data_IF_695931983441
#
_entry.id   IF_695931983441
#
_cell.length_a   1.000
_cell.length_b   1.000
_cell.length_c   1.000
_cell.angle_alpha   90.00
_cell.angle_beta   90.00
_cell.angle_gamma   90.00
#
_symmetry.space_group_name_H-M   'P 1'
#
loop_
_entity.id
_entity.type
_entity.pdbx_description
1 polymer ?
#
# COMPACT_ATOMS: atom_id res chain seq x y z
N UNK A 1 16.42 11.83 -24.79
CA UNK A 1 16.66 11.04 -23.51
C UNK A 1 15.32 10.26 -23.57
N UNK A 2 15.25 9.14 -23.98
CA UNK A 2 14.17 7.77 -23.50
C UNK A 2 13.98 8.21 -22.15
N UNK A 3 12.75 8.23 -22.02
CA UNK A 3 11.70 8.12 -20.95
C UNK A 3 12.13 6.70 -20.08
N UNK A 4 12.73 7.19 -18.68
CA UNK A 4 12.88 5.72 -17.58
C UNK A 4 11.85 4.65 -17.72
N UNK A 5 12.14 3.27 -17.37
CA UNK A 5 11.12 2.59 -17.50
C UNK A 5 10.09 2.40 -16.18
N UNK A 6 10.26 2.75 -15.32
CA UNK A 6 9.44 3.44 -13.73
C UNK A 6 8.64 4.92 -14.30
N UNK A 7 9.13 5.27 -14.90
CA UNK A 7 8.68 6.88 -15.41
C UNK A 7 7.05 6.49 -16.32
N UNK A 8 7.87 5.15 -17.48
CA UNK A 8 6.52 5.18 -17.94
C UNK A 8 5.30 4.33 -17.37
N UNK A 9 5.75 3.26 -16.34
CA UNK A 9 5.08 2.88 -15.83
C UNK A 9 3.93 3.60 -14.49
N UNK A 10 4.48 5.00 -14.24
CA UNK A 10 4.03 5.93 -13.47
C UNK A 10 3.08 6.35 -14.36
N UNK A 11 3.32 6.86 -15.51
CA UNK A 11 2.68 7.41 -16.26
C UNK A 11 1.50 6.21 -17.16
N UNK A 12 1.67 5.03 -17.46
CA UNK A 12 0.73 3.84 -17.50
C UNK A 12 -0.15 3.34 -16.40
N UNK A 13 -0.28 4.04 -15.45
CA UNK A 13 -1.08 3.77 -14.08
C UNK A 13 -1.23 5.36 -13.87
N UNK A 14 -1.23 6.03 -13.98
CA UNK A 14 -1.86 7.30 -14.18
C UNK A 14 -3.26 7.18 -15.57
N UNK A 15 -2.90 6.95 -17.00
CA UNK A 15 -3.54 6.79 -17.43
C UNK A 15 -4.83 5.93 -17.37
N UNK A 16 -4.69 4.57 -16.79
CA UNK A 16 -5.16 3.75 -16.23
C UNK A 16 -6.39 4.18 -15.38
N UNK A 17 -5.92 4.81 -14.07
CA UNK A 17 -6.30 5.34 -13.12
C UNK A 17 -7.87 6.52 -13.59
N UNK A 18 -7.13 7.28 -14.97
CA UNK A 18 -8.84 8.38 -15.61
C UNK A 18 -9.01 7.82 -16.76
N UNK A 19 -9.10 6.48 -16.89
CA UNK A 19 -9.36 5.51 -17.47
C UNK A 19 -10.70 5.08 -16.76
N UNK A 20 -9.92 3.96 -15.13
CA UNK A 20 -10.69 3.03 -14.37
C UNK A 20 -11.38 3.51 -13.31
N UNK A 21 -10.93 4.79 -12.80
CA UNK A 21 -11.16 5.11 -11.11
C UNK A 21 -11.88 6.91 -11.25
N UNK A 22 -10.65 7.92 -11.66
CA UNK A 22 -11.53 8.84 -11.91
C UNK A 22 -12.20 9.39 -12.43
N UNK A 23 -13.04 10.26 -11.95
CA UNK A 23 -14.51 10.48 -12.62
C UNK A 23 -15.16 12.20 -12.49
N UNK A 24 -15.35 12.91 -13.07
CA UNK A 24 -16.36 13.89 -13.15
C UNK A 24 -17.66 13.96 -13.13
N UNK A 25 -18.48 14.29 -11.88
CA UNK A 25 -19.56 14.15 -12.00
C UNK A 25 -20.28 15.74 -12.63
N UNK A 26 -21.67 15.67 -13.11
CA UNK A 26 -22.40 17.11 -13.42
C UNK A 26 -21.68 18.37 -12.85
N UNK A 27 -21.84 18.11 -11.54
CA UNK A 27 -20.88 19.49 -11.23
C UNK A 27 -19.50 19.51 -11.25
N UNK A 28 -18.78 18.56 -12.04
CA UNK A 28 -17.18 19.13 -12.46
C UNK A 28 -16.82 18.72 -11.60
N UNK A 29 -16.88 18.22 -10.51
CA UNK A 29 -16.17 17.68 -9.25
C UNK A 29 -15.43 16.83 -9.37
N UNK A 30 -14.49 16.26 -8.90
CA UNK A 30 -13.57 14.90 -9.22
C UNK A 30 -14.17 14.15 -8.08
N UNK A 31 -14.18 12.87 -8.84
CA UNK A 31 -14.05 11.81 -7.61
C UNK A 31 -13.41 11.20 -6.61
N UNK A 32 -12.03 12.10 -6.59
CA UNK A 32 -11.20 11.77 -5.27
C UNK A 32 -11.47 13.07 -4.55
N UNK A 33 -12.15 14.32 -4.85
CA UNK A 33 -12.79 15.63 -4.65
C UNK A 33 -13.56 15.68 -3.45
N UNK A 34 -13.72 16.25 -2.36
CA UNK A 34 -15.08 16.76 -1.36
C UNK A 34 -15.70 17.65 -2.01
N UNK A 35 -16.68 17.12 -2.97
CA UNK A 35 -17.46 18.29 -3.59
C UNK A 35 -17.90 19.67 -2.69
N UNK A 36 -18.18 19.36 -0.96
CA UNK A 36 -18.34 20.61 0.15
C UNK A 36 -17.31 21.57 -0.13
N UNK A 37 -15.91 21.08 -0.65
CA UNK A 37 -14.64 21.89 -0.39
C UNK A 37 -13.79 22.49 -1.78
N UNK A 38 -14.19 23.77 -1.76
CA UNK A 38 -13.69 24.84 -2.80
C UNK A 38 -12.41 24.30 -3.21
N UNK A 39 -11.51 24.64 -1.94
CA UNK A 39 -10.08 23.69 -2.16
C UNK A 39 -9.74 22.31 -2.73
N UNK A 40 -10.30 21.49 -2.16
CA UNK A 40 -10.41 19.88 -2.67
C UNK A 40 -10.89 19.66 -3.85
N UNK A 41 -11.63 20.22 -4.69
CA UNK A 41 -12.19 20.36 -6.13
C UNK A 41 -11.21 21.29 -6.99
N UNK A 42 -10.58 22.19 -6.35
CA UNK A 42 -9.51 22.97 -6.83
C UNK A 42 -8.08 22.58 -7.48
N UNK A 43 -8.00 21.63 -6.37
CA UNK A 43 -6.78 20.70 -6.15
C UNK A 43 -6.78 19.69 -6.89
N UNK A 44 -7.97 19.13 -7.01
CA UNK A 44 -7.76 17.67 -7.53
C UNK A 44 -7.83 17.98 -8.77
N UNK A 45 -8.80 19.37 -9.42
CA UNK A 45 -8.65 19.60 -10.94
C UNK A 45 -7.55 20.30 -11.38
N UNK A 46 -6.63 21.08 -10.43
CA UNK A 46 -5.31 20.77 -10.75
C UNK A 46 -4.29 19.97 -11.41
N UNK A 47 -4.45 18.96 -10.23
CA UNK A 47 -3.67 17.33 -10.67
C UNK A 47 -3.83 17.23 -12.30
N UNK A 48 -5.22 16.85 -12.21
CA UNK A 48 -6.05 16.40 -13.79
C UNK A 48 -5.50 17.08 -14.82
N UNK A 49 -5.57 18.46 -14.54
CA UNK A 49 -4.67 19.38 -15.49
C UNK A 49 -3.46 19.21 -16.01
N UNK A 50 -2.67 19.27 -15.11
CA UNK A 50 -1.28 18.52 -14.66
C UNK A 50 -0.88 17.39 -15.77
N UNK A 51 -1.93 16.35 -14.90
CA UNK A 51 -1.61 15.25 -16.09
C UNK A 51 -1.98 15.16 -17.46
N UNK A 52 -2.96 15.77 -17.42
CA UNK A 52 -3.68 15.46 -19.19
C UNK A 52 -4.24 14.89 -19.56
N UNK A 53 -4.79 14.08 -18.94
CA UNK A 53 -5.77 12.78 -19.87
C UNK A 53 -7.17 13.23 -19.46
N UNK A 54 -7.73 12.73 -20.52
CA UNK A 54 -9.51 12.86 -20.63
C UNK A 54 -10.09 11.97 -19.24
N UNK A 55 -10.16 12.90 -18.38
CA UNK A 55 -11.37 12.15 -17.42
C UNK A 55 -13.12 11.93 -17.81
N UNK A 56 -13.59 10.89 -17.73
CA UNK A 56 -15.02 10.50 -18.51
C UNK A 56 -15.85 11.05 -17.31
N UNK A 57 -17.09 10.90 -17.57
CA UNK A 57 -17.81 11.61 -16.81
C UNK A 57 -19.04 10.32 -16.14
N UNK A 58 -18.63 9.42 -16.81
CA UNK A 58 -19.62 7.81 -17.09
C UNK A 58 -19.17 7.26 -15.67
N UNK A 59 -20.62 6.75 -15.08
CA UNK A 59 -20.87 6.14 -13.73
C UNK A 59 -19.66 4.71 -13.31
N UNK A 60 -19.21 4.52 -13.09
CA UNK A 60 -18.34 3.71 -12.59
C UNK A 60 -19.16 2.17 -12.70
N UNK A 61 -19.24 1.44 -13.62
CA UNK A 61 -19.99 -0.20 -13.81
C UNK A 61 -19.27 -0.81 -12.85
N UNK A 62 -20.25 -1.51 -12.01
CA UNK A 62 -19.97 -3.29 -11.23
C UNK A 62 -19.04 -2.74 -10.00
N UNK A 63 -18.10 -2.04 -10.46
CA UNK A 63 -16.76 -2.08 -9.66
C UNK A 63 -16.78 -0.40 -8.58
N UNK A 64 -16.55 -0.47 -7.43
CA UNK A 64 -16.04 1.06 -6.91
C UNK A 64 -14.68 1.73 -7.18
N UNK A 65 -14.80 2.63 -6.60
CA UNK A 65 -13.46 3.53 -7.57
C UNK A 65 -12.72 3.30 -6.37
N UNK A 66 -12.63 2.71 -5.21
CA UNK A 66 -11.60 1.85 -4.30
C UNK A 66 -10.98 0.64 -4.36
N UNK A 67 -11.79 0.07 -5.01
CA UNK A 67 -11.17 -1.69 -5.51
C UNK A 67 -10.59 -1.62 -7.07
N UNK A 68 -10.95 -0.94 -8.03
CA UNK A 68 -10.71 -0.22 -8.76
C UNK A 68 -9.00 0.22 -8.67
N UNK A 69 -8.96 1.23 -7.59
CA UNK A 69 -8.04 1.91 -7.44
C UNK A 69 -6.77 1.02 -6.93
N UNK A 70 -6.84 0.13 -5.92
CA UNK A 70 -6.58 -1.37 -5.29
C UNK A 70 -5.63 -2.10 -6.58
N UNK A 71 -6.32 -2.67 -7.65
CA UNK A 71 -6.22 -3.34 -8.49
C UNK A 71 -4.97 -3.15 -9.25
N UNK A 72 -5.25 -1.45 -9.74
CA UNK A 72 -4.20 -1.01 -10.23
C UNK A 72 -3.08 -0.44 -9.66
N UNK A 73 -3.45 -0.37 -8.50
CA UNK A 73 -1.84 0.01 -7.78
C UNK A 73 -0.99 -1.31 -7.84
N UNK A 74 -1.59 -2.33 -7.08
CA UNK A 74 -0.99 -3.55 -7.35
C UNK A 74 -0.90 -3.86 -8.39
N UNK A 75 -1.39 -3.67 -9.64
CA UNK A 75 -0.44 -3.96 -11.04
C UNK A 75 0.73 -3.13 -11.07
N UNK A 76 0.62 -1.60 -10.48
CA UNK A 76 1.98 -0.94 -10.81
C UNK A 76 2.75 -1.41 -10.23
N UNK A 77 2.84 -1.63 -8.92
CA UNK A 77 3.52 -2.24 -7.76
C UNK A 77 4.10 -3.46 -8.07
N UNK A 78 3.59 -4.82 -8.69
CA UNK A 78 4.20 -5.95 -9.59
C UNK A 78 5.15 -5.65 -10.45
N UNK A 79 4.97 -4.66 -11.42
CA UNK A 79 5.40 -4.22 -12.50
C UNK A 79 6.31 -3.59 -12.66
N UNK A 80 6.56 -2.92 -11.55
CA UNK A 80 7.72 -1.63 -11.09
C UNK A 80 8.50 -2.39 -10.36
N UNK A 81 8.31 -3.73 -9.03
CA UNK A 81 9.30 -4.32 -7.74
C UNK A 81 10.22 -5.35 -9.19
N UNK A 82 9.42 -5.81 -10.38
CA UNK A 82 9.56 -6.82 -11.10
C UNK A 82 11.35 -6.36 -11.68
N UNK A 83 11.44 -4.98 -11.62
CA UNK A 83 12.76 -5.01 -12.50
C UNK A 83 13.83 -3.95 -11.48
N UNK A 84 13.09 -4.36 -10.07
CA UNK A 84 14.02 -4.15 -8.93
C UNK A 84 14.75 -5.81 -8.17
N UNK A 85 14.34 -6.68 -8.96
CA UNK A 85 14.56 -8.34 -8.57
C UNK A 85 16.22 -8.53 -8.59
N UNK A 86 17.03 -7.85 -8.94
CA UNK A 86 18.18 -8.10 -8.88
C UNK A 86 18.83 -7.19 -8.04
N UNK A 87 18.26 -5.96 -6.94
CA UNK A 87 19.00 -5.15 -6.11
C UNK A 87 18.03 -6.14 -4.87
N UNK A 88 16.59 -6.43 -4.98
CA UNK A 88 15.91 -7.42 -3.95
C UNK A 88 15.60 -8.73 -4.38
N UNK A 89 15.95 -9.68 -4.06
CA UNK A 89 15.39 -10.91 -5.00
C UNK A 89 15.51 -11.94 -4.29
N UNK A 90 13.98 -13.12 -5.14
CA UNK A 90 12.84 -13.80 -4.47
C UNK A 90 12.03 -13.56 -5.37
N UNK A 91 11.10 -15.01 -5.08
CA UNK A 91 9.93 -14.93 -5.37
C UNK A 91 8.64 -14.43 -4.85
N UNK A 92 8.15 -13.35 -5.53
CA UNK A 92 7.71 -12.36 -4.67
C UNK A 92 5.58 -12.27 -5.72
N UNK A 93 4.69 -12.38 -4.71
CA UNK A 93 3.51 -12.54 -4.92
C UNK A 93 3.01 -10.99 -4.22
N UNK A 94 2.59 -10.24 -5.26
CA UNK A 94 1.35 -9.06 -4.86
C UNK A 94 -0.22 -9.89 -5.41
N UNK A 95 -0.89 -9.80 -4.36
CA UNK A 95 -1.94 -10.07 -4.28
C UNK A 95 -3.54 -9.10 -3.50
N UNK A 96 -4.44 -8.85 -4.14
CA UNK A 96 -5.77 -8.04 -3.96
C UNK A 96 -6.26 -9.02 -2.58
N UNK A 97 -6.26 -8.14 -1.62
CA UNK A 97 -7.07 -8.88 -0.15
C UNK A 97 -5.89 -9.78 0.68
N UNK A 98 -6.63 -10.58 1.60
CA UNK A 98 -6.00 -11.80 2.35
C UNK A 98 -6.16 -11.38 3.40
N UNK A 99 -5.68 -12.38 4.44
CA UNK A 99 -6.23 -12.60 5.77
C UNK A 99 -4.26 -12.24 5.99
N UNK A 100 -4.49 -11.62 7.18
CA UNK A 100 -2.75 -11.39 7.91
C UNK A 100 -2.26 -13.31 8.21
N UNK A 101 -3.17 -13.67 8.61
CA UNK A 101 -3.05 -15.28 9.16
C UNK A 101 -2.95 -16.45 8.53
N UNK A 102 -3.02 -15.98 7.13
CA UNK A 102 -2.60 -17.12 6.07
C UNK A 102 -0.38 -16.74 5.65
N UNK A 103 0.01 -15.17 6.78
CA UNK A 103 0.96 -16.09 6.33
C UNK A 103 1.92 -16.27 7.75
N UNK A 104 3.00 -16.16 7.52
CA UNK A 104 4.18 -16.90 8.54
C UNK A 104 4.06 -16.19 10.05
N UNK A 105 4.61 -14.75 9.80
CA UNK A 105 4.30 -14.04 11.00
C UNK A 105 3.52 -14.29 11.85
N UNK A 106 1.93 -14.69 10.92
CA UNK A 106 0.85 -14.04 12.11
C UNK A 106 0.17 -15.40 11.64
N UNK A 107 0.55 -16.82 11.50
CA UNK A 107 0.16 -18.17 11.33
C UNK A 107 -0.58 -18.61 12.80
N UNK A 108 -0.25 -18.06 13.78
CA UNK A 108 -0.15 -18.68 15.25
C UNK A 108 -2.03 -17.72 15.27
N UNK A 109 -2.11 -16.38 14.47
CA UNK A 109 -3.54 -16.12 15.08
C UNK A 109 -4.92 -16.80 14.47
N UNK A 110 -4.54 -18.15 13.65
CA UNK A 110 -5.23 -19.16 13.28
C UNK A 110 -6.22 -19.62 14.64
N UNK A 111 -5.32 -20.25 15.48
CA UNK A 111 -5.22 -20.93 16.57
C UNK A 111 -6.28 -19.80 17.79
N UNK A 112 -5.38 -18.51 17.99
CA UNK A 112 -5.99 -17.51 18.77
C UNK A 112 -7.40 -17.53 18.36
N UNK A 113 -8.09 -17.50 17.40
CA UNK A 113 -9.48 -17.44 16.60
C UNK A 113 -10.19 -18.51 17.19
N UNK A 114 -9.63 -19.61 16.79
CA UNK A 114 -10.28 -20.93 16.98
C UNK A 114 -10.89 -21.32 18.98
N UNK A 115 -9.94 -20.75 19.70
CA UNK A 115 -9.62 -20.38 20.91
C UNK A 115 -10.92 -19.20 21.32
N UNK A 116 -10.65 -18.37 20.63
CA UNK A 116 -11.32 -17.37 20.57
C UNK A 116 -13.07 -17.81 20.26
N UNK A 117 -13.30 -17.91 19.41
CA UNK A 117 -14.15 -18.51 18.95
C UNK A 117 -15.46 -19.67 20.18
N UNK A 118 -14.73 -20.67 20.20
CA UNK A 118 -15.03 -21.41 21.91
C UNK A 118 -15.29 -20.68 23.01
N UNK A 119 -14.93 -19.84 23.09
CA UNK A 119 -15.32 -18.87 23.97
C UNK A 119 -15.99 -17.27 24.64
N UNK A 120 -17.11 -17.46 24.89
CA UNK A 120 -17.78 -15.98 25.05
C UNK A 120 -17.20 -14.93 26.06
N UNK A 121 -16.56 -15.60 26.91
CA UNK A 121 -15.31 -14.41 27.57
C UNK A 121 -14.63 -14.22 27.01
N UNK A 122 -13.54 -14.71 26.10
CA UNK A 122 -12.29 -14.59 25.19
C UNK A 122 -12.90 -13.22 24.42
N UNK A 123 -13.61 -14.09 23.89
CA UNK A 123 -14.57 -12.74 22.66
C UNK A 123 -14.33 -11.40 23.05
N UNK A 124 -14.71 -11.24 24.16
CA UNK A 124 -15.30 -9.84 25.22
C UNK A 124 -13.95 -8.78 24.61
N UNK A 125 -12.51 -9.96 25.61
CA UNK A 125 -11.52 -9.61 25.61
C UNK A 125 -10.75 -9.20 24.27
N UNK A 126 -10.97 -10.35 23.87
CA UNK A 126 -9.79 -10.07 22.36
C UNK A 126 -10.82 -9.12 21.13
N UNK A 127 -11.65 -9.24 21.17
CA UNK A 127 -12.39 -8.64 19.85
C UNK A 127 -12.12 -9.45 18.29
N UNK A 128 -12.37 -8.88 17.40
CA UNK A 128 -12.17 -9.28 16.36
C UNK A 128 -10.50 -8.66 15.98
N UNK A 129 -9.59 -9.19 15.92
CA UNK A 129 -8.13 -8.99 15.16
C UNK A 129 -7.78 -9.17 13.86
N UNK A 130 -9.28 -9.16 13.04
CA UNK A 130 -9.08 -9.46 11.62
C UNK A 130 -8.37 -8.12 10.83
N UNK A 131 -6.99 -8.19 10.56
CA UNK A 131 -6.59 -7.32 9.50
C UNK A 131 -6.67 -7.41 8.60
N UNK A 132 -7.01 -6.97 7.77
CA UNK A 132 -7.65 -6.89 6.26
C UNK A 132 -6.62 -6.55 5.17
N UNK A 133 -5.64 -6.24 4.59
CA UNK A 133 -5.07 -5.65 4.13
C UNK A 133 -5.48 -5.24 2.78
N UNK A 134 -5.55 -4.39 1.91
CA UNK A 134 -5.92 -4.02 0.71
C UNK A 134 -4.86 -4.64 -0.44
N UNK A 135 -3.55 -4.72 -0.18
CA UNK A 135 -2.62 -5.25 -1.05
C UNK A 135 -1.83 -5.92 -0.13
N UNK A 136 -1.34 -7.42 -0.21
CA UNK A 136 -0.04 -7.53 0.56
C UNK A 136 0.88 -8.13 -0.65
N UNK A 137 2.17 -7.85 -0.08
CA UNK A 137 3.38 -8.11 -0.93
C UNK A 137 4.41 -9.32 0.40
N UNK A 138 4.12 -10.27 -0.65
CA UNK A 138 4.90 -11.63 0.10
C UNK A 138 5.91 -12.04 -0.27
N UNK A 139 7.01 -13.09 -0.31
CA UNK A 139 7.73 -13.86 -0.19
C UNK A 139 7.80 -15.56 -0.28
N UNK A 140 7.81 -15.69 -1.25
CA UNK A 140 7.76 -17.27 -0.70
C UNK A 140 9.07 -18.08 -0.32
N UNK A 141 8.91 -19.09 0.59
CA UNK A 141 9.91 -19.88 1.05
C UNK A 141 11.28 -20.64 -0.36
N UNK A 142 12.16 -20.75 0.02
CA UNK A 142 12.86 -20.83 -0.60
C UNK A 142 13.37 -22.43 -0.65
N UNK A 143 13.72 -23.06 -1.78
CA UNK A 143 14.27 -24.30 -1.37
C UNK A 143 15.92 -24.51 -1.58
N UNK A 144 16.43 -25.78 -1.03
CA UNK A 144 17.65 -25.62 -0.64
C UNK A 144 18.80 -26.10 -2.21
N UNK A 145 17.87 -26.11 -3.13
CA UNK A 145 18.83 -25.70 -4.24
C UNK A 145 18.92 -24.47 -4.55
N UNK A 146 18.27 -23.83 -4.08
CA UNK A 146 18.43 -22.51 -4.71
C UNK A 146 18.98 -21.78 -3.57
N UNK A 147 19.15 -22.14 -2.57
CA UNK A 147 19.83 -21.64 -1.69
C UNK A 147 21.50 -22.28 -1.63
N UNK A 148 21.90 -23.20 -2.36
CA UNK A 148 22.71 -23.95 -2.96
C UNK A 148 23.36 -23.52 -3.84
N UNK A 149 22.49 -22.77 -4.75
CA UNK A 149 22.18 -22.32 -6.16
C UNK A 149 24.26 -21.64 -6.89
N UNK A 150 24.92 -21.09 -5.59
CA UNK A 150 26.36 -20.14 -6.01
C UNK A 150 27.26 -21.11 -5.06
N UNK A 151 27.21 -21.79 -4.32
CA UNK A 151 28.08 -22.97 -3.44
C UNK A 151 27.34 -23.07 -2.98
N UNK A 152 27.83 -24.10 -2.00
CA UNK A 152 27.34 -25.42 -0.78
C UNK A 152 26.98 -24.47 0.21
N UNK A 153 25.99 -24.21 0.98
CA UNK A 153 25.64 -22.87 1.79
C UNK A 153 24.76 -23.97 3.11
N UNK A 154 24.33 -25.25 2.46
CA UNK A 154 23.64 -26.15 3.76
C UNK A 154 24.36 -27.85 3.20
N UNK A 155 24.53 -27.97 3.91
CA UNK A 155 25.44 -29.56 3.73
C UNK A 155 24.38 -30.83 3.95
N UNK A 156 23.48 -30.26 5.34
CA UNK A 156 22.54 -31.32 5.76
C UNK A 156 21.36 -30.99 6.34
N UNK A 157 20.51 -31.46 7.04
CA UNK A 157 18.77 -31.33 7.23
C UNK A 157 19.54 -31.25 8.84
N UNK A 158 20.27 -30.58 9.19
CA UNK A 158 20.88 -30.59 10.88
C UNK A 158 20.69 -28.90 11.27
N UNK A 159 20.61 -28.39 10.18
CA UNK A 159 21.18 -26.76 10.60
C UNK A 159 20.01 -25.61 9.67
N UNK A 160 19.73 -24.86 10.20
CA UNK A 160 19.10 -23.53 9.96
C UNK A 160 17.60 -23.82 10.11
N UNK A 161 17.31 -25.04 10.73
CA UNK A 161 15.60 -25.77 11.25
C UNK A 161 14.79 -24.87 11.23
N UNK A 162 14.90 -23.62 11.60
CA UNK A 162 13.87 -23.07 12.05
C UNK A 162 13.79 -21.63 11.51
N UNK A 163 14.45 -21.26 10.64
CA UNK A 163 14.61 -20.38 9.76
C UNK A 163 12.68 -20.61 9.00
N UNK A 164 11.92 -19.58 8.66
CA UNK A 164 10.90 -19.63 7.67
C UNK A 164 11.48 -19.34 6.10
N UNK A 165 12.32 -19.08 5.64
CA UNK A 165 12.86 -18.51 4.39
C UNK A 165 12.98 -19.84 3.68
N UNK A 166 13.76 -21.24 4.51
CA UNK A 166 13.89 -22.96 4.46
C UNK A 166 12.69 -23.09 3.63
N UNK A 167 12.68 -24.01 2.73
CA UNK A 167 10.77 -24.71 2.14
C UNK A 167 11.22 -25.93 2.94
N UNK A 168 11.63 -26.52 3.56
CA UNK A 168 11.27 -27.54 4.46
C UNK A 168 11.56 -27.24 5.50
N UNK A 169 11.29 -25.72 5.85
CA UNK A 169 10.83 -25.67 7.19
C UNK A 169 9.55 -24.97 7.24
N UNK A 170 8.98 -24.68 6.69
CA UNK A 170 7.52 -23.47 6.65
C UNK A 170 7.63 -23.60 4.89
N UNK A 171 5.95 -23.63 4.49
CA UNK A 171 5.89 -23.55 3.10
C UNK A 171 4.88 -22.20 3.28
N UNK A 172 4.45 -21.92 4.22
CA UNK A 172 3.41 -20.47 4.76
C UNK A 172 4.62 -19.33 3.72
N UNK A 173 4.32 -18.43 3.21
CA UNK A 173 4.29 -17.32 2.25
C UNK A 173 4.87 -16.52 3.67
N UNK A 174 6.04 -15.50 3.67
CA UNK A 174 6.47 -14.68 4.53
C UNK A 174 6.02 -13.40 4.06
N UNK A 175 4.83 -12.63 5.02
CA UNK A 175 4.66 -11.44 5.00
C UNK A 175 5.33 -9.98 4.49
N UNK A 176 5.80 -9.41 3.71
CA UNK A 176 7.27 -8.85 3.34
C UNK A 176 6.23 -7.00 3.24
N UNK A 177 5.03 -6.95 2.93
CA UNK A 177 4.25 -5.68 2.88
C UNK A 177 2.44 -5.39 3.40
N UNK A 178 2.00 -4.72 3.54
CA UNK A 178 0.99 -4.71 3.49
C UNK A 178 0.64 -3.10 3.52
N UNK A 179 -0.14 -3.26 2.53
CA UNK A 179 -0.45 -1.74 1.27
C UNK A 179 -1.76 -1.67 1.64
N UNK A 180 -2.35 -0.29 2.49
CA UNK A 180 -3.64 0.02 2.58
C UNK A 180 -3.57 1.11 1.13
N UNK A 181 -5.16 0.72 0.64
CA UNK A 181 -5.26 1.92 -0.23
C UNK A 181 -6.37 2.90 -0.30
N UNK A 182 -6.55 3.90 -0.41
CA UNK A 182 -7.53 5.03 -0.16
C UNK A 182 -6.84 5.79 -1.21
N UNK A 183 -8.43 5.72 -1.90
CA UNK A 183 -8.66 6.44 -2.85
C UNK A 183 -8.70 7.87 -2.23
N UNK A 184 -10.11 8.37 -1.58
CA UNK A 184 -10.64 9.30 -0.96
C UNK A 184 -9.81 9.06 0.66
N UNK A 185 -9.63 9.66 1.41
CA UNK A 185 -9.77 9.80 2.62
C UNK A 185 -10.57 10.76 3.86
N UNK A 186 -11.57 9.99 4.42
CA UNK A 186 -12.74 11.15 5.52
C UNK A 186 -11.93 11.00 6.96
N UNK A 187 -12.46 11.35 7.77
CA UNK A 187 -11.56 11.56 8.90
C UNK A 187 -11.94 10.69 9.90
N UNK A 188 -12.64 9.93 10.00
CA UNK A 188 -13.25 8.62 10.07
C UNK A 188 -12.19 7.47 10.10
N UNK A 189 -11.97 7.43 8.73
CA UNK A 189 -11.56 6.22 7.66
C UNK A 189 -9.44 6.14 8.00
N UNK A 190 -9.19 7.16 8.66
CA UNK A 190 -8.11 7.55 9.01
C UNK A 190 -7.43 6.60 9.87
N UNK A 191 -8.38 6.95 11.06
CA UNK A 191 -7.81 5.95 12.18
C UNK A 191 -7.90 4.29 11.88
N UNK A 192 -8.83 3.73 10.55
CA UNK A 192 -8.74 2.22 10.63
C UNK A 192 -7.09 1.99 9.94
N UNK A 193 -6.31 3.18 9.16
CA UNK A 193 -5.03 2.38 8.63
C UNK A 193 -3.98 2.16 9.60
N UNK A 194 -4.32 3.33 10.55
CA UNK A 194 -3.41 3.41 11.80
C UNK A 194 -3.37 2.02 12.99
N UNK A 195 -4.69 1.89 13.02
CA UNK A 195 -5.17 0.55 13.76
C UNK A 195 -5.12 -0.72 13.14
N UNK A 196 -4.96 -0.83 11.70
CA UNK A 196 -4.76 -2.01 11.19
C UNK A 196 -2.93 -2.38 11.09
N UNK A 197 -2.14 -1.13 11.23
CA UNK A 197 -0.71 -1.21 11.55
C UNK A 197 -0.18 -1.32 13.08
N UNK A 198 -1.22 -0.84 13.52
CA UNK A 198 -0.73 -1.12 14.67
C UNK A 198 -0.97 -2.93 15.22
N UNK A 199 -2.06 -3.48 14.84
CA UNK A 199 -2.10 -4.67 15.05
C UNK A 199 -1.12 -5.37 14.00
N UNK A 200 -0.24 -5.23 12.93
CA UNK A 200 0.17 -6.09 12.67
C UNK A 200 1.56 -5.82 12.90
N UNK A 201 1.67 -4.76 13.79
CA UNK A 201 2.78 -4.43 14.59
C UNK A 201 3.01 -5.63 16.02
N UNK A 202 2.05 -5.16 16.48
CA UNK A 202 1.65 -5.91 18.07
C UNK A 202 1.59 -7.80 18.03
N UNK A 203 0.75 -7.80 17.23
CA UNK A 203 0.80 -9.72 16.68
C UNK A 203 1.84 -10.28 15.77
N UNK A 204 2.83 -9.52 15.66
CA UNK A 204 4.32 -10.35 14.47
C UNK A 204 4.91 -11.44 15.56
N UNK A 205 4.84 -12.36 14.96
CA UNK A 205 6.17 -13.31 14.69
C UNK A 205 6.95 -13.01 14.11
N UNK A 206 8.63 -12.62 14.31
CA UNK A 206 9.25 -12.10 13.09
C UNK A 206 9.40 -10.45 12.92
N UNK A 207 9.94 -10.22 11.77
CA UNK A 207 10.37 -9.16 11.39
C UNK A 207 8.59 -8.33 10.61
N UNK A 208 8.63 -7.50 11.45
CA UNK A 208 7.32 -6.43 10.45
C UNK A 208 7.53 -6.30 9.33
N UNK A 209 6.38 -6.29 8.78
CA UNK A 209 6.26 -5.76 6.89
C UNK A 209 5.71 -4.43 7.08
N UNK A 210 6.37 -3.71 5.83
CA UNK A 210 6.10 -2.50 5.42
C UNK A 210 4.74 -2.11 5.67
N UNK A 211 4.08 -1.46 6.14
CA UNK A 211 3.15 -0.96 6.57
C UNK A 211 2.55 0.24 5.80
N UNK A 212 2.24 0.55 4.64
CA UNK A 212 2.07 1.98 3.83
C UNK A 212 0.61 2.03 3.19
N UNK A 213 0.45 3.40 3.13
CA UNK A 213 -0.81 3.76 2.56
C UNK A 213 -0.36 4.41 1.20
N UNK A 214 -1.62 4.08 0.20
CA UNK A 214 -1.80 4.62 -1.07
C UNK A 214 -2.60 5.44 -1.15
N UNK A 215 -2.61 6.99 -1.74
CA UNK A 215 -3.89 7.75 -1.75
C UNK A 215 -4.23 8.39 -2.91
N UNK A 216 -5.05 8.78 -3.38
CA UNK A 216 -5.64 9.65 -4.36
C UNK A 216 -6.37 10.71 -3.74
N UNK A 217 -6.16 10.83 -2.49
CA UNK A 217 -6.61 12.07 -1.63
C UNK A 217 -5.99 13.24 -1.82
N UNK A 218 -7.15 14.55 -2.12
CA UNK A 218 -6.37 16.00 -3.18
C UNK A 218 -6.28 16.83 -1.83
N UNK A 219 -6.70 16.95 -0.81
CA UNK A 219 -6.64 17.84 0.48
C UNK A 219 -5.43 17.33 1.36
N UNK A 220 -4.09 18.34 1.63
CA UNK A 220 -3.48 18.25 2.24
C UNK A 220 -3.27 17.70 3.53
N UNK A 221 -4.32 18.72 4.75
CA UNK A 221 -4.54 18.87 5.27
C UNK A 221 -5.18 16.87 5.99
N UNK A 222 -5.86 16.49 4.71
CA UNK A 222 -6.12 14.93 5.07
C UNK A 222 -5.09 13.89 4.90
N UNK A 223 -4.49 14.06 4.02
CA UNK A 223 -3.37 13.27 3.82
C UNK A 223 -2.25 13.01 4.73
N UNK A 224 -2.36 14.56 5.52
CA UNK A 224 -1.19 15.25 6.94
C UNK A 224 -2.33 14.42 8.13
N UNK A 225 -3.74 14.12 8.30
CA UNK A 225 -4.07 13.13 9.30
C UNK A 225 -3.74 11.60 9.31
N UNK A 226 -3.20 11.33 8.36
CA UNK A 226 -2.93 9.63 7.99
C UNK A 226 -1.03 9.96 8.21
N UNK A 227 -0.63 11.32 7.87
CA UNK A 227 1.17 10.51 7.53
C UNK A 227 1.34 11.54 8.86
N UNK A 228 1.09 12.25 9.84
CA UNK A 228 1.36 12.88 10.80
C UNK A 228 2.02 11.58 12.08
N UNK A 229 2.32 11.68 12.84
CA UNK A 229 2.94 10.24 13.91
C UNK A 229 3.85 9.43 13.07
N UNK A 230 4.13 8.73 13.73
CA UNK A 230 5.35 7.61 13.56
C UNK A 230 4.68 6.40 14.66
N UNK A 231 5.36 5.30 14.01
CA UNK A 231 5.12 3.85 14.50
C UNK A 231 4.31 3.01 14.20
N UNK A 232 3.08 3.38 13.55
CA UNK A 232 1.57 2.66 12.86
C UNK A 232 2.00 3.18 11.49
N UNK A 233 2.12 3.79 10.71
CA UNK A 233 2.45 3.70 9.10
C UNK A 233 4.24 4.61 8.82
N UNK A 234 4.45 3.24 7.84
CA UNK A 234 5.79 3.46 7.82
C UNK A 234 6.04 4.55 6.41
N UNK A 235 5.37 4.87 5.74
CA UNK A 235 5.20 6.24 4.46
C UNK A 235 3.53 6.51 4.00
N UNK A 236 3.68 7.61 3.49
CA UNK A 236 2.23 7.49 2.70
C UNK A 236 2.70 8.12 1.58
N UNK A 237 1.97 7.20 0.48
CA UNK A 237 2.52 7.36 -0.49
C UNK A 237 1.37 7.91 -1.99
N UNK A 238 1.48 9.12 -2.18
CA UNK A 238 0.36 9.92 -3.31
C UNK A 238 0.80 9.21 -4.49
N UNK A 239 -0.42 8.88 -5.11
CA UNK A 239 -0.28 8.66 -6.59
C UNK A 239 -0.13 9.54 -7.48
N UNK A 240 -0.08 10.91 -7.66
CA UNK A 240 0.42 12.46 -8.19
C UNK A 240 1.11 12.88 -7.92
N UNK A 241 2.16 12.94 -6.38
CA UNK A 241 2.66 13.64 -5.67
C UNK A 241 3.20 14.97 -6.46
N UNK A 242 3.66 14.96 -7.13
CA UNK A 242 4.70 15.93 -8.33
C UNK A 242 3.41 17.11 -7.95
N UNK A 243 1.94 16.53 -8.89
CA UNK A 243 1.28 16.92 -9.80
C UNK A 243 0.09 18.14 -8.47
N UNK A 244 0.25 17.16 -7.44
CA UNK A 244 -0.28 17.98 -6.26
C UNK A 244 0.25 18.59 -5.63
N UNK A 245 1.45 18.98 -5.37
CA UNK A 245 2.26 19.90 -5.03
C UNK A 245 2.45 21.42 -6.05
N UNK A 246 2.29 20.82 -7.30
CA UNK A 246 2.41 21.96 -8.10
C UNK A 246 1.13 22.35 -8.16
N UNK A 247 -0.43 21.62 -7.49
CA UNK A 247 -2.03 22.26 -7.72
C UNK A 247 -2.15 23.01 -6.67
N UNK A 248 -1.31 22.96 -5.42
CA UNK A 248 -1.21 23.25 -3.76
C UNK A 248 -1.07 24.97 -3.75
N UNK A 249 -0.13 25.60 -4.88
CA UNK A 249 0.28 26.89 -4.49
C UNK A 249 -0.02 27.26 -4.64
N UNK A 250 -1.61 27.88 -4.98
CA UNK A 250 -2.27 28.89 -4.06
C UNK A 250 -2.55 29.12 -3.26
N UNK A 251 -2.28 28.03 -2.45
CA UNK A 251 -2.19 28.14 -0.81
C UNK A 251 -0.75 28.02 -0.04
N UNK A 252 -0.44 28.88 0.17
CA UNK A 252 0.89 28.88 1.32
C UNK A 252 0.93 27.69 2.27
N UNK A 253 -0.04 27.27 2.99
CA UNK A 253 -0.45 27.26 4.06
C UNK A 253 -0.44 25.18 3.52
N UNK A 254 -0.89 25.14 2.37
CA UNK A 254 -1.36 23.87 1.47
C UNK A 254 0.02 23.33 1.08
N UNK A 255 1.01 23.94 0.46
CA UNK A 255 2.27 23.96 0.25
C UNK A 255 3.48 23.49 1.24
N UNK A 256 3.23 24.79 2.20
CA UNK A 256 3.83 24.64 3.48
C UNK A 256 3.80 23.04 4.42
N UNK A 257 2.97 22.89 4.33
CA UNK A 257 2.18 20.91 4.66
C UNK A 257 2.69 19.74 3.88
N UNK A 258 2.36 19.89 2.59
CA UNK A 258 2.99 18.88 1.55
C UNK A 258 4.62 19.21 1.73
N UNK A 259 5.39 20.50 1.58
CA UNK A 259 6.42 20.25 1.88
C UNK A 259 7.36 19.70 2.76
N UNK A 260 6.69 20.08 4.42
CA UNK A 260 6.95 19.33 5.55
C UNK A 260 6.97 17.92 5.66
N UNK A 261 5.87 17.26 5.17
CA UNK A 261 5.86 15.94 4.98
C UNK A 261 6.19 15.12 3.91
N UNK A 262 7.20 15.89 3.06
CA UNK A 262 8.06 15.25 2.37
C UNK A 262 9.37 15.89 2.75
N UNK A 263 9.65 16.63 3.88
CA UNK A 263 10.91 16.73 4.06
C UNK A 263 11.06 15.85 5.18
N UNK A 264 10.01 15.54 5.88
CA UNK A 264 9.66 14.83 7.12
C UNK A 264 10.21 13.27 6.66
N UNK A 265 10.15 12.80 5.65
CA UNK A 265 9.83 11.93 4.98
C UNK A 265 8.42 10.57 5.49
N UNK A 266 7.08 11.29 5.14
CA UNK A 266 6.07 11.06 5.55
C UNK A 266 4.80 10.70 4.28
N UNK A 267 5.56 11.48 3.50
CA UNK A 267 4.89 11.59 2.20
C UNK A 267 6.13 11.35 0.75
N UNK A 268 5.34 10.73 0.23
CA UNK A 268 6.43 10.50 -1.48
C UNK A 268 5.43 10.01 -2.18
N UNK A 269 5.86 10.21 -3.72
CA UNK A 269 5.51 9.42 -4.95
C UNK A 269 5.39 8.11 -4.66
N UNK A 270 4.04 7.44 -5.60
CA UNK A 270 3.85 6.40 -5.57
C UNK A 270 4.73 5.81 -6.41
N UNK A 271 5.99 6.33 -7.12
CA UNK A 271 7.36 6.14 -7.56
C UNK A 271 7.89 5.46 -6.94
N UNK A 272 7.94 6.53 -5.68
CA UNK A 272 9.22 5.66 -4.83
C UNK A 272 9.03 4.48 -3.81
N UNK A 273 7.68 3.63 -3.49
CA UNK A 273 6.80 2.37 -3.39
C UNK A 273 7.85 1.47 -3.52
N UNK A 274 8.14 1.17 -4.85
CA UNK A 274 8.48 0.02 -5.71
C UNK A 274 10.47 0.06 -4.95
N UNK A 275 10.74 1.04 -4.58
CA UNK A 275 12.18 1.03 -4.03
C UNK A 275 12.22 1.00 -2.87
N UNK A 276 11.61 1.76 -2.16
CA UNK A 276 11.25 0.99 -0.64
C UNK A 276 10.87 0.17 -0.40
N UNK A 277 10.20 -1.38 -1.05
CA UNK A 277 10.11 -2.02 -0.96
C UNK A 277 11.20 -2.55 -0.86
N UNK A 278 12.11 -2.42 -1.67
CA UNK A 278 12.95 -3.01 -2.05
C UNK A 278 14.54 -2.94 -1.16
N UNK A 279 14.07 -1.98 -0.24
CA UNK A 279 15.44 -2.14 1.01
C UNK A 279 15.15 -3.29 2.25
#
# INVERSE_FOLDING_TARGET
MTQGDIERLRHSYHRSIFEEVLRKGESGAPNNADSASATSVRISNGIIDRIGFDVSSEGLAGQTAGSRFESLTRDFLREAFKLLQHIRPGDWVFALGGNIRDYEQYSHLSEIRNAVRQNKELRIVFGDYIVTPDITVCRKPVSDEEINRFGDVLSDDEIALYTPLRYLNSQVEILHASVSCKWTIRSDRSQNARTEGLNLIRNRKGKTPHIVVVTGEPLPARIASLAFGTGDIDCVYHFALRELIDSATESESDTDLLNTLVAGRRLRDISDLPFDLAT
#
